data_IF_527805199101
#
_entry.id   IF_527805199101
#
_cell.length_a   1.000
_cell.length_b   1.000
_cell.length_c   1.000
_cell.angle_alpha   90.00
_cell.angle_beta   90.00
_cell.angle_gamma   90.00
#
_symmetry.space_group_name_H-M   'P 1'
#
loop_
_entity.id
_entity.type
_entity.pdbx_description
1 polymer ?
#
# COMPACT_ATOMS: atom_id res chain seq x y z
N UNK A 1 11.52 -11.74 4.52
CA UNK A 1 10.49 -12.45 5.64
C UNK A 1 9.95 -12.83 4.20
N UNK A 2 9.17 -13.99 4.29
CA UNK A 2 7.90 -14.82 3.40
C UNK A 2 6.66 -14.33 3.87
N UNK A 3 5.90 -14.45 3.37
CA UNK A 3 4.18 -14.52 3.68
C UNK A 3 3.80 -14.63 5.32
N UNK A 4 4.06 -16.44 5.51
CA UNK A 4 3.96 -16.89 6.86
C UNK A 4 4.47 -15.73 7.89
N UNK A 5 6.23 -15.80 7.48
CA UNK A 5 6.56 -15.15 8.41
C UNK A 5 6.41 -13.50 8.69
N UNK A 6 5.94 -12.82 7.75
CA UNK A 6 5.28 -11.24 7.88
C UNK A 6 4.24 -11.22 8.68
N UNK A 7 3.10 -12.61 8.64
CA UNK A 7 1.84 -12.71 9.14
C UNK A 7 1.93 -12.49 10.59
N UNK A 8 3.17 -13.79 11.02
CA UNK A 8 3.57 -13.88 12.55
C UNK A 8 4.05 -12.46 13.05
N UNK A 9 5.02 -11.86 12.55
CA UNK A 9 5.82 -10.47 12.78
C UNK A 9 4.50 -9.74 13.12
N UNK A 10 3.61 -9.28 12.79
CA UNK A 10 2.67 -8.54 12.05
C UNK A 10 1.63 -8.75 13.27
N UNK A 11 1.44 -9.87 14.04
CA UNK A 11 0.22 -10.35 14.73
C UNK A 11 0.16 -9.87 15.93
N UNK A 12 -0.82 -9.31 16.69
CA UNK A 12 -0.90 -8.13 17.52
C UNK A 12 -0.36 -7.31 17.98
N UNK A 13 0.29 -6.83 16.42
CA UNK A 13 0.97 -5.67 16.68
C UNK A 13 0.28 -4.17 15.51
N UNK A 14 0.76 -2.84 16.26
CA UNK A 14 0.03 -2.03 15.75
C UNK A 14 0.66 -1.64 14.34
N UNK A 15 -0.15 -1.03 13.36
CA UNK A 15 0.13 -0.45 12.35
C UNK A 15 -0.52 0.53 12.00
N UNK A 16 0.78 1.76 11.20
CA UNK A 16 0.16 3.17 11.87
C UNK A 16 0.07 3.24 10.20
N UNK A 17 -0.73 4.34 9.94
CA UNK A 17 -1.10 5.17 8.53
C UNK A 17 -0.36 6.35 8.54
N UNK A 18 0.84 7.01 7.31
CA UNK A 18 1.23 7.92 7.39
C UNK A 18 1.07 8.08 5.54
N UNK A 19 -0.15 9.06 5.39
CA UNK A 19 -0.35 9.36 4.58
C UNK A 19 -0.96 10.56 4.34
N UNK A 20 -0.40 11.58 2.82
CA UNK A 20 -0.88 12.78 3.06
C UNK A 20 -1.22 12.80 1.25
N UNK A 21 -2.16 13.24 0.76
CA UNK A 21 -2.80 13.35 -0.14
C UNK A 21 -2.65 15.18 -0.95
N UNK A 22 -2.97 15.25 -2.07
CA UNK A 22 -2.52 16.27 -2.16
C UNK A 22 -4.14 17.47 -1.83
N UNK A 23 -3.29 18.77 -1.29
CA UNK A 23 -4.26 19.63 -0.73
C UNK A 23 -4.49 19.22 0.65
N UNK A 24 -3.80 18.43 1.36
CA UNK A 24 -3.58 17.81 2.85
C UNK A 24 -2.38 18.83 3.37
N UNK A 25 -2.68 19.33 4.60
CA UNK A 25 -1.58 20.34 5.11
C UNK A 25 -0.15 19.47 5.28
N UNK A 26 -0.24 18.23 5.33
CA UNK A 26 1.46 17.46 5.18
C UNK A 26 1.80 16.73 4.13
N UNK A 27 1.16 17.41 2.72
CA UNK A 27 1.42 16.90 1.64
C UNK A 27 2.42 17.82 0.79
N UNK A 28 3.17 17.35 0.34
CA UNK A 28 4.39 17.90 -0.50
C UNK A 28 4.94 17.01 -1.63
N UNK A 29 4.87 17.49 -2.68
CA UNK A 29 4.97 16.56 -4.06
C UNK A 29 6.29 16.11 -4.56
N UNK A 30 7.55 16.68 -3.56
CA UNK A 30 8.69 16.20 -3.46
C UNK A 30 8.92 15.00 -2.31
N UNK A 31 7.81 15.09 -1.71
CA UNK A 31 7.62 14.27 -0.05
C UNK A 31 8.75 14.56 1.27
N UNK A 32 9.14 13.48 1.60
CA UNK A 32 9.92 14.29 2.59
C UNK A 32 9.20 14.36 3.72
N UNK A 33 8.13 13.94 4.55
CA UNK A 33 7.31 14.23 5.63
C UNK A 33 6.85 13.37 6.19
N UNK A 34 6.78 12.02 5.05
CA UNK A 34 5.77 10.86 5.70
C UNK A 34 6.49 9.62 5.90
N UNK A 35 8.22 10.03 5.59
CA UNK A 35 8.91 9.34 6.14
C UNK A 35 9.43 9.94 7.68
N UNK A 36 9.71 10.86 7.84
CA UNK A 36 9.67 10.94 8.99
C UNK A 36 8.74 11.08 10.19
N UNK A 37 7.41 10.80 9.70
CA UNK A 37 6.28 10.68 10.79
C UNK A 37 6.19 9.05 10.85
N UNK A 38 6.72 8.18 9.78
CA UNK A 38 6.92 6.55 9.62
C UNK A 38 8.64 6.53 10.82
N UNK A 39 9.19 6.79 10.80
CA UNK A 39 10.47 7.22 11.52
C UNK A 39 10.06 7.45 13.00
N UNK A 40 9.13 8.52 13.39
CA UNK A 40 8.86 8.64 14.38
C UNK A 40 8.03 7.65 15.32
N UNK A 41 7.04 7.14 14.66
CA UNK A 41 6.25 6.18 15.17
C UNK A 41 6.67 4.56 15.25
N UNK A 42 8.51 4.64 14.27
CA UNK A 42 9.03 3.16 15.11
C UNK A 42 9.51 3.20 15.84
N UNK A 43 10.39 4.48 16.41
CA UNK A 43 11.00 4.81 17.44
C UNK A 43 10.24 4.52 18.45
N UNK A 44 8.58 4.41 18.21
CA UNK A 44 7.49 4.33 19.59
C UNK A 44 7.03 2.90 19.56
N UNK A 45 8.19 1.91 18.42
CA UNK A 45 7.55 0.61 18.35
C UNK A 45 6.42 0.36 17.22
N UNK A 46 6.53 0.78 16.79
CA UNK A 46 5.56 0.33 15.56
C UNK A 46 6.44 -0.75 14.38
N UNK A 47 5.56 -1.51 14.10
CA UNK A 47 5.97 -3.25 13.59
C UNK A 47 5.95 -2.36 11.62
N UNK A 48 4.75 -2.13 11.22
CA UNK A 48 4.55 -1.56 9.82
C UNK A 48 3.83 -0.16 9.97
N UNK A 49 4.04 0.25 8.63
CA UNK A 49 3.20 1.22 8.26
C UNK A 49 2.78 1.03 6.86
N UNK A 50 1.22 1.53 6.82
CA UNK A 50 0.18 1.92 6.16
C UNK A 50 0.43 3.09 5.30
N UNK A 51 0.49 3.07 3.77
CA UNK A 51 2.01 4.30 3.26
C UNK A 51 0.47 4.27 1.41
N UNK A 52 0.48 5.33 0.81
CA UNK A 52 -0.42 5.92 0.08
C UNK A 52 1.11 6.38 -0.88
N UNK A 53 1.14 5.96 -2.06
CA UNK A 53 1.68 7.02 -3.55
C UNK A 53 3.04 5.75 -3.42
N UNK A 54 3.90 5.93 -4.67
CA UNK A 54 5.16 5.53 -4.94
C UNK A 54 6.48 6.17 -4.41
N UNK A 55 6.20 7.49 -4.14
CA UNK A 55 7.41 8.42 -3.85
C UNK A 55 7.46 8.23 -2.59
N UNK A 56 6.40 8.14 -1.40
CA UNK A 56 6.63 7.98 0.24
C UNK A 56 6.34 6.83 -0.02
N UNK A 57 6.14 6.07 -0.33
CA UNK A 57 6.34 4.12 0.01
C UNK A 57 7.77 3.89 -0.18
N UNK A 58 8.54 4.51 -1.20
CA UNK A 58 10.12 4.47 -1.17
C UNK A 58 10.96 5.22 -0.49
N UNK A 59 10.23 6.72 0.40
CA UNK A 59 11.13 7.00 1.04
C UNK A 59 11.06 6.54 2.53
N UNK A 60 9.92 6.23 2.67
CA UNK A 60 9.97 5.02 4.23
C UNK A 60 10.40 3.93 4.17
N UNK A 61 10.45 3.21 3.26
CA UNK A 61 11.42 1.64 2.60
C UNK A 61 12.39 2.60 3.92
N UNK A 62 13.43 2.99 2.45
CA UNK A 62 14.64 3.68 2.82
C UNK A 62 14.79 4.12 4.05
N UNK A 63 13.86 5.40 4.72
CA UNK A 63 14.06 5.66 5.99
C UNK A 63 14.08 4.42 7.55
N UNK A 64 13.21 3.43 7.66
CA UNK A 64 12.69 2.83 7.94
C UNK A 64 12.98 2.02 8.09
N UNK A 65 13.00 1.08 6.85
CA UNK A 65 13.44 -0.24 6.82
C UNK A 65 12.11 -1.48 7.25
N UNK A 66 11.09 -0.47 7.51
CA UNK A 66 9.67 -1.45 7.83
C UNK A 66 8.93 -2.14 7.07
N UNK A 67 8.47 -3.35 7.10
CA UNK A 67 7.46 -3.65 6.39
C UNK A 67 6.15 -2.80 6.02
N UNK A 68 5.62 -2.88 4.50
CA UNK A 68 5.14 -1.52 4.03
C UNK A 68 3.78 -2.09 3.48
N UNK A 69 2.50 -1.77 3.71
CA UNK A 69 1.27 -1.91 3.48
C UNK A 69 1.06 -0.81 2.17
N UNK A 70 1.53 -0.70 1.56
CA UNK A 70 1.03 -0.13 0.00
C UNK A 70 -0.17 -0.03 -0.61
N UNK A 71 -0.92 1.15 -1.00
CA UNK A 71 -2.01 1.72 -1.70
C UNK A 71 -1.71 2.70 -2.26
N UNK A 72 -2.38 2.75 -3.42
CA UNK A 72 -2.12 4.05 -4.79
C UNK A 72 -3.75 4.50 -4.67
N UNK A 73 -4.22 5.30 -4.05
CA UNK A 73 -5.68 6.21 -4.72
C UNK A 73 -5.77 7.03 -5.70
N UNK A 74 -5.91 6.65 -6.88
CA UNK A 74 -6.42 6.82 -8.21
C UNK A 74 -8.13 6.34 -8.40
N UNK A 75 -8.69 7.70 -9.10
CA UNK A 75 -9.93 6.92 -10.15
C UNK A 75 -9.84 7.28 -11.26
N UNK A 76 -10.75 6.53 -11.20
CA UNK A 76 -10.73 5.94 -12.81
C UNK A 76 -12.13 6.30 -13.06
N UNK A 77 -13.19 6.18 -14.34
CA UNK A 77 -13.91 6.32 -14.94
C UNK A 77 -14.38 4.97 -15.10
N UNK A 78 -15.52 4.60 -14.97
CA UNK A 78 -16.35 3.31 -14.31
C UNK A 78 -16.19 2.33 -13.36
N UNK A 79 -14.96 2.83 -12.59
CA UNK A 79 -14.61 2.48 -11.47
C UNK A 79 -15.03 2.80 -9.72
N UNK A 80 -15.81 2.40 -9.74
CA UNK A 80 -16.48 2.84 -7.95
C UNK A 80 -15.44 2.92 -7.03
N UNK A 81 -14.18 2.09 -7.05
CA UNK A 81 -13.32 2.02 -5.99
C UNK A 81 -12.05 3.28 -6.94
N UNK A 82 -11.40 3.86 -5.92
CA UNK A 82 -10.10 4.27 -5.73
C UNK A 82 -8.67 4.10 -5.06
N UNK A 83 -8.97 3.14 -4.56
CA UNK A 83 -7.86 2.42 -4.04
C UNK A 83 -7.64 0.73 -4.78
N UNK A 84 -6.23 1.22 -5.33
CA UNK A 84 -5.57 -0.23 -5.86
C UNK A 84 -6.64 -0.61 -6.81
N UNK A 85 -6.44 0.41 -7.87
CA UNK A 85 -8.64 -0.21 -8.40
C UNK A 85 -7.96 -1.47 -9.83
N UNK A 86 -6.42 -0.31 -10.58
CA UNK A 86 -6.05 -1.67 -11.51
C UNK A 86 -4.72 -2.46 -11.62
N UNK A 87 -4.06 -3.05 -12.26
CA UNK A 87 -3.18 -3.94 -12.68
C UNK A 87 -1.96 -2.95 -12.50
N UNK A 88 -1.62 -1.59 -13.35
CA UNK A 88 -0.66 -0.82 -13.40
C UNK A 88 -0.79 -0.46 -11.70
N UNK A 89 -1.45 0.03 -10.67
CA UNK A 89 -1.30 0.58 -9.27
C UNK A 89 -0.85 -0.75 -8.80
N UNK A 90 -1.03 -2.04 -9.00
CA UNK A 90 -0.11 -2.82 -7.98
C UNK A 90 1.14 -3.32 -9.05
N UNK A 91 1.42 -3.18 -10.09
CA UNK A 91 2.63 -2.81 -10.37
C UNK A 91 3.61 -1.97 -9.84
N UNK A 92 3.42 -0.83 -9.53
CA UNK A 92 4.17 0.68 -9.09
C UNK A 92 4.20 0.01 -7.79
N UNK A 93 3.06 -0.35 -7.09
CA UNK A 93 3.68 -0.68 -5.79
C UNK A 93 4.61 -1.96 -5.25
N UNK A 94 4.03 -3.12 -6.25
CA UNK A 94 5.69 -4.05 -6.02
C UNK A 94 7.03 -3.25 -6.59
N UNK A 95 6.93 -2.40 -7.42
CA UNK A 95 7.93 -1.66 -7.84
C UNK A 95 8.67 -0.89 -6.79
N UNK A 96 7.25 -0.07 -5.82
CA UNK A 96 8.09 0.75 -4.85
C UNK A 96 8.31 0.12 -3.55
N UNK A 97 8.64 -1.26 -3.54
CA UNK A 97 9.24 -2.14 -2.10
C UNK A 97 7.71 -2.78 -1.47
N UNK A 98 6.01 -2.39 -1.77
CA UNK A 98 5.50 -2.78 -0.92
C UNK A 98 5.72 -4.53 -0.28
N UNK A 99 5.73 -4.13 1.00
CA UNK A 99 5.42 -6.22 1.43
C UNK A 99 4.23 -6.72 1.39
N UNK A 100 3.02 -5.84 1.73
CA UNK A 100 2.00 -6.03 1.56
C UNK A 100 0.77 -4.93 0.59
N UNK A 101 -0.13 -5.30 -0.58
CA UNK A 101 -0.69 -4.43 -1.27
C UNK A 101 -1.85 -5.13 -0.43
N UNK A 102 -2.59 -3.56 -0.42
CA UNK A 102 -4.21 -3.49 -0.41
C UNK A 102 -4.96 -2.79 -1.53
N UNK A 103 -6.12 -3.36 -1.11
CA UNK A 103 -6.93 -2.93 -2.53
C UNK A 103 -8.31 -3.23 -2.05
N UNK A 104 -9.37 -2.45 -2.88
CA UNK A 104 -10.90 -2.55 -2.27
C UNK A 104 -11.54 -3.30 -2.88
N UNK A 105 -11.45 -4.55 -2.23
CA UNK A 105 -12.52 -5.88 -2.71
C UNK A 105 -13.73 -5.77 -2.26
N UNK A 106 -14.11 -4.48 -2.42
CA UNK A 106 -15.76 -4.49 -2.08
C UNK A 106 -16.71 -4.49 -3.40
N UNK A 107 -17.93 -5.66 -3.12
CA UNK A 107 -18.45 -5.73 -4.32
C UNK A 107 -19.39 -4.48 -5.30
N UNK A 108 -18.42 -3.60 -5.41
CA UNK A 108 -18.50 -2.65 -6.71
C UNK A 108 -18.20 -2.61 -7.93
N UNK A 109 -18.84 -1.52 -8.75
CA UNK A 109 -18.51 -1.95 -10.56
C UNK A 109 -17.34 -1.59 -10.44
N UNK A 110 -16.68 -2.14 -11.62
CA UNK A 110 -15.29 -2.30 -12.19
C UNK A 110 -15.46 -2.08 -13.93
N UNK A 111 -14.98 -0.89 -14.13
CA UNK A 111 -14.66 -0.55 -15.75
C UNK A 111 -14.03 -1.65 -16.31
N UNK A 112 -13.00 -1.92 -15.48
CA UNK A 112 -12.51 -3.54 -16.82
C UNK A 112 -13.57 -4.74 -16.51
N UNK A 113 -15.05 -4.74 -16.03
CA UNK A 113 -15.91 -6.33 -15.85
C UNK A 113 -15.78 -7.15 -15.19
N UNK A 114 -14.38 -7.46 -14.92
CA UNK A 114 -13.79 -8.14 -13.46
C UNK A 114 -14.59 -8.31 -12.35
N UNK A 115 -14.48 -9.64 -11.50
CA UNK A 115 -15.38 -9.65 -10.43
C UNK A 115 -14.05 -8.94 -9.31
N UNK A 116 -14.24 -8.69 -8.07
CA UNK A 116 -13.11 -8.27 -6.64
C UNK A 116 -12.20 -9.59 -7.12
N UNK A 117 -12.61 -10.61 -6.81
CA UNK A 117 -12.34 -12.23 -6.69
C UNK A 117 -11.61 -12.47 -8.21
N UNK A 118 -11.91 -12.29 -8.77
CA UNK A 118 -11.32 -12.31 -10.18
C UNK A 118 -9.62 -11.51 -10.34
N UNK A 119 -10.12 -10.42 -9.53
CA UNK A 119 -8.58 -9.40 -10.09
C UNK A 119 -7.60 -9.70 -9.34
N UNK A 120 -8.13 -10.25 -7.57
CA UNK A 120 -7.15 -10.84 -6.57
C UNK A 120 -6.37 -11.88 -7.57
N UNK A 121 -7.25 -13.11 -7.57
CA UNK A 121 -6.96 -13.85 -8.45
C UNK A 121 -5.44 -13.78 -9.26
N UNK A 122 -5.77 -12.69 -10.58
CA UNK A 122 -4.88 -12.20 -11.24
C UNK A 122 -3.40 -11.57 -10.68
N UNK A 123 -3.61 -10.63 -9.82
CA UNK A 123 -2.64 -10.13 -8.98
C UNK A 123 -1.82 -11.30 -8.72
N UNK A 124 -2.41 -12.49 -7.93
CA UNK A 124 -1.66 -13.49 -7.15
C UNK A 124 -1.15 -14.36 -8.30
N UNK A 125 -1.38 -14.68 -9.31
CA UNK A 125 -0.70 -14.90 -9.98
C UNK A 125 0.18 -14.62 -10.84
N UNK A 126 0.06 -13.75 -10.93
CA UNK A 126 1.70 -12.23 -11.26
C UNK A 126 2.42 -12.18 -10.55
N UNK A 127 2.38 -12.26 -8.96
CA UNK A 127 3.01 -12.10 -8.06
C UNK A 127 2.81 -12.90 -6.91
N UNK A 128 3.08 -14.36 -6.77
CA UNK A 128 2.76 -15.12 -5.96
C UNK A 128 3.49 -14.69 -4.53
N UNK A 129 4.19 -14.32 -4.37
CA UNK A 129 5.65 -13.56 -3.48
C UNK A 129 4.76 -12.76 -2.70
N UNK A 130 4.07 -11.58 -2.91
CA UNK A 130 3.38 -10.70 -2.37
C UNK A 130 2.01 -10.55 -1.29
N UNK A 131 1.97 -10.22 -0.80
CA UNK A 131 1.03 -10.65 0.60
C UNK A 131 -0.55 -9.36 0.11
N UNK A 132 -1.73 -9.82 -0.26
CA UNK A 132 -2.83 -8.82 -0.23
C UNK A 132 -3.26 -8.42 0.68
#
# INVERSE_FOLDING_TARGET
MDKQQLLEYLKGEMIVSCQALPGEALYKEEGGIMCLMAQAVKNAGVKAIRAQGVLDIKQIKEQTNLPVIGIIKKSYEGYASYITATMDEVDKLVEAGSDIIALDCTNRERGDGKTPSGFVKEIKEKYPNVLL
#
